data_IF_062577509680
#
_entry.id   IF_062577509680
#
_cell.length_a   1.000
_cell.length_b   1.000
_cell.length_c   1.000
_cell.angle_alpha   90.00
_cell.angle_beta   90.00
_cell.angle_gamma   90.00
#
_symmetry.space_group_name_H-M   'P 1'
#
loop_
_entity.id
_entity.type
_entity.pdbx_description
1 polymer ?
#
# COMPACT_ATOMS: atom_id res chain seq x y z
N UNK A 1 -10.30 12.56 -25.76
CA UNK A 1 -9.23 11.92 -24.55
C UNK A 1 -9.80 11.08 -23.32
N UNK A 2 -9.74 10.05 -23.12
CA UNK A 2 -10.06 9.10 -22.34
C UNK A 2 -9.50 8.63 -20.82
N UNK A 3 -10.03 8.60 -19.55
CA UNK A 3 -9.33 8.65 -18.15
C UNK A 3 -8.55 7.31 -18.64
N UNK A 4 -8.30 6.40 -18.88
CA UNK A 4 -7.97 5.26 -19.56
C UNK A 4 -6.68 5.92 -20.48
N UNK A 5 -6.83 6.14 -21.38
CA UNK A 5 -6.06 7.13 -21.92
C UNK A 5 -4.94 8.47 -21.27
N UNK A 6 -5.37 8.90 -20.28
CA UNK A 6 -4.64 9.79 -19.57
C UNK A 6 -3.79 9.19 -18.50
N UNK A 7 -4.31 8.09 -18.25
CA UNK A 7 -3.86 7.28 -17.40
C UNK A 7 -2.04 6.54 -17.99
N UNK A 8 -2.50 6.28 -19.18
CA UNK A 8 -1.74 5.42 -19.85
C UNK A 8 -0.73 6.40 -20.30
N UNK A 9 -1.10 8.00 -20.51
CA UNK A 9 0.12 8.60 -21.18
C UNK A 9 0.92 9.13 -19.86
N UNK A 10 0.10 8.59 -18.43
CA UNK A 10 0.95 9.15 -17.04
C UNK A 10 2.26 7.99 -17.57
N UNK A 11 1.76 6.81 -17.79
CA UNK A 11 2.21 5.41 -17.37
C UNK A 11 3.83 5.40 -18.19
N UNK A 12 3.61 5.53 -19.67
CA UNK A 12 4.46 5.94 -21.18
C UNK A 12 5.28 7.12 -20.07
N UNK A 13 4.88 8.07 -19.84
CA UNK A 13 6.19 8.89 -18.88
C UNK A 13 6.91 8.50 -17.49
N UNK A 14 6.51 7.08 -17.43
CA UNK A 14 7.28 6.35 -16.37
C UNK A 14 6.79 6.90 -14.82
N UNK A 15 5.83 8.05 -14.79
CA UNK A 15 4.96 8.41 -13.79
C UNK A 15 4.28 7.45 -12.79
N UNK A 16 3.12 7.02 -13.51
CA UNK A 16 2.79 5.78 -12.84
C UNK A 16 3.16 4.11 -12.89
N UNK A 17 3.36 3.51 -12.21
CA UNK A 17 3.21 2.18 -12.73
C UNK A 17 1.81 0.86 -13.17
N UNK A 18 1.66 0.12 -13.89
CA UNK A 18 0.73 -0.42 -14.49
C UNK A 18 -0.65 -0.29 -13.50
N UNK A 19 -0.10 -1.31 -12.15
CA UNK A 19 -1.14 -1.53 -11.01
C UNK A 19 -1.79 -0.24 -10.96
N UNK A 20 -1.09 0.92 -10.56
CA UNK A 20 -1.56 2.50 -10.33
C UNK A 20 -2.53 2.81 -11.30
N UNK A 21 -2.70 2.64 -12.68
CA UNK A 21 -3.26 2.66 -13.98
C UNK A 21 -4.48 1.83 -13.71
N UNK A 22 -4.28 0.89 -13.46
CA UNK A 22 -5.71 -0.24 -13.67
C UNK A 22 -6.39 0.05 -12.26
N UNK A 23 -5.74 0.92 -10.77
CA UNK A 23 -6.50 1.14 -9.81
C UNK A 23 -7.14 2.43 -9.95
N UNK A 24 -6.44 3.53 -10.48
CA UNK A 24 -7.60 4.81 -11.40
C UNK A 24 -7.99 4.21 -12.04
N UNK A 25 -8.17 3.20 -13.20
CA UNK A 25 -9.23 3.08 -14.15
C UNK A 25 -10.46 2.51 -13.92
N UNK A 26 -10.35 2.10 -12.34
CA UNK A 26 -11.86 1.54 -11.79
C UNK A 26 -11.51 0.05 -11.91
N UNK A 27 -9.93 -0.86 -12.14
CA UNK A 27 -9.97 -2.18 -12.15
C UNK A 27 -10.08 -2.80 -10.96
N UNK A 28 -10.27 -3.33 -10.28
CA UNK A 28 -11.38 -4.16 -8.88
C UNK A 28 -11.06 -5.40 -8.75
N UNK A 29 -10.62 -5.80 -7.53
CA UNK A 29 -10.93 -7.29 -7.49
C UNK A 29 -9.84 -8.35 -7.61
N UNK A 30 -9.55 -9.75 -6.95
CA UNK A 30 -8.05 -10.35 -6.71
C UNK A 30 -8.26 -10.79 -8.38
N UNK A 31 -8.98 -11.59 -9.14
CA UNK A 31 -9.06 -11.84 -10.28
C UNK A 31 -8.07 -11.04 -11.59
N UNK A 32 -8.22 -9.44 -11.29
CA UNK A 32 -8.14 -8.59 -12.25
C UNK A 32 -6.09 -8.79 -11.68
N UNK A 33 -5.96 -8.42 -10.46
CA UNK A 33 -4.48 -7.92 -10.17
C UNK A 33 -3.53 -9.59 -9.48
N UNK A 34 -4.70 -10.65 -9.59
CA UNK A 34 -3.49 -12.06 -10.09
C UNK A 34 -3.21 -12.56 -11.17
N UNK A 35 -3.59 -11.49 -12.12
CA UNK A 35 -2.72 -11.88 -13.28
C UNK A 35 -1.30 -11.11 -13.68
N UNK A 36 -0.75 -12.01 -14.37
CA UNK A 36 0.91 -11.44 -14.66
C UNK A 36 1.04 -9.86 -15.01
N UNK A 37 2.15 -9.40 -14.94
CA UNK A 37 2.52 -7.66 -15.61
C UNK A 37 1.82 -7.48 -16.70
N UNK A 38 2.39 -8.62 -17.31
CA UNK A 38 2.03 -8.34 -19.01
C UNK A 38 0.54 -8.25 -19.58
N UNK A 39 -0.33 -9.31 -18.54
CA UNK A 39 -1.36 -9.43 -19.04
C UNK A 39 -2.33 -7.94 -18.93
N UNK A 40 -1.60 -7.68 -17.66
CA UNK A 40 -2.47 -6.45 -17.38
C UNK A 40 -2.17 -5.02 -17.99
N UNK A 41 -1.04 -4.91 -18.26
CA UNK A 41 -0.27 -4.21 -19.75
C UNK A 41 -1.03 -4.18 -20.66
N UNK A 42 -1.05 -5.39 -21.67
CA UNK A 42 -1.80 -5.95 -22.63
C UNK A 42 -3.09 -5.54 -22.48
N UNK A 43 -3.96 -5.58 -21.44
CA UNK A 43 -5.69 -5.57 -21.39
C UNK A 43 -6.45 -4.40 -21.68
N UNK A 44 -4.84 -3.31 -20.65
CA UNK A 44 -5.19 -1.90 -20.16
C UNK A 44 -5.10 -0.82 -21.56
N UNK A 45 -3.93 -1.43 -22.66
CA UNK A 45 -3.68 -0.99 -24.11
C UNK A 45 -4.27 -0.98 -24.96
N UNK A 46 -4.87 -2.56 -25.30
CA UNK A 46 -5.81 -2.95 -26.14
C UNK A 46 -7.19 -2.48 -26.17
N UNK A 47 -7.66 -2.16 -24.28
CA UNK A 47 -8.65 -1.73 -24.43
C UNK A 47 -8.45 0.19 -24.93
N UNK A 48 -7.73 0.69 -24.94
CA UNK A 48 -7.27 1.74 -25.93
C UNK A 48 -6.92 2.45 -27.13
N UNK A 49 -6.46 0.85 -27.97
CA UNK A 49 -6.04 0.37 -29.19
C UNK A 49 -4.73 1.17 -29.27
N UNK A 50 -3.89 0.63 -27.98
CA UNK A 50 -3.14 1.68 -28.24
C UNK A 50 -1.63 0.74 -28.42
N UNK A 51 -0.22 0.57 -29.16
CA UNK A 51 0.36 0.01 -29.26
C UNK A 51 1.18 0.05 -27.52
N UNK A 52 1.85 -1.30 -27.29
CA UNK A 52 2.47 -1.99 -25.91
C UNK A 52 3.71 -1.01 -25.72
N UNK A 53 3.95 -0.39 -24.59
CA UNK A 53 4.78 0.28 -24.34
C UNK A 53 5.73 -0.19 -22.93
N UNK A 54 6.55 -0.21 -22.46
CA UNK A 54 7.46 -1.23 -21.36
C UNK A 54 8.51 0.02 -20.98
N UNK A 55 7.99 1.44 -20.13
CA UNK A 55 8.97 2.06 -19.63
C UNK A 55 9.56 1.81 -18.47
N UNK A 56 10.40 2.51 -18.01
CA UNK A 56 11.15 2.35 -16.57
C UNK A 56 10.38 3.23 -15.71
N UNK A 57 9.73 2.21 -14.81
CA UNK A 57 8.38 3.35 -14.08
C UNK A 57 8.99 4.51 -13.08
N UNK A 58 8.85 4.95 -12.59
CA UNK A 58 9.28 5.64 -11.10
C UNK A 58 8.17 6.01 -10.71
N UNK A 59 6.70 5.38 -9.89
CA UNK A 59 5.84 4.99 -9.31
C UNK A 59 5.54 6.45 -8.99
N UNK A 60 4.96 8.11 -8.83
CA UNK A 60 4.74 9.13 -8.12
C UNK A 60 3.45 8.62 -6.81
N UNK A 61 3.06 7.58 -7.36
CA UNK A 61 1.92 7.07 -6.22
C UNK A 61 1.97 6.28 -5.25
N UNK A 62 2.35 4.78 -5.34
CA UNK A 62 2.59 3.91 -4.77
C UNK A 62 4.30 3.32 -4.56
N UNK A 63 5.01 4.57 -4.94
CA UNK A 63 6.79 4.26 -5.10
C UNK A 63 6.92 3.14 -5.44
N UNK A 64 6.32 2.50 -6.68
CA UNK A 64 6.73 1.23 -7.06
C UNK A 64 6.56 -0.25 -5.90
N UNK A 65 5.91 0.41 -4.81
CA UNK A 65 5.66 -1.23 -4.20
C UNK A 65 4.87 -2.20 -4.95
N UNK A 66 3.80 -1.88 -5.57
CA UNK A 66 3.37 -3.15 -6.61
C UNK A 66 4.09 -4.03 -7.84
N UNK A 67 5.05 -3.15 -7.97
CA UNK A 67 6.02 -3.43 -9.09
C UNK A 67 7.21 -4.27 -8.23
N UNK A 68 7.45 -4.10 -6.90
CA UNK A 68 8.53 -4.72 -6.69
C UNK A 68 8.04 -5.77 -5.67
N UNK A 69 6.51 -6.23 -5.58
CA UNK A 69 6.02 -7.65 -4.79
C UNK A 69 5.37 -8.16 -6.57
N UNK A 70 6.47 -7.85 -7.74
CA UNK A 70 5.81 -8.70 -8.63
C UNK A 70 7.38 -9.50 -9.10
N UNK A 71 8.84 -9.00 -8.30
CA UNK A 71 9.62 -9.77 -7.83
C UNK A 71 9.91 -11.24 -7.69
N UNK A 72 10.58 -11.89 -8.13
CA UNK A 72 10.42 -13.50 -7.75
C UNK A 72 11.38 -13.65 -6.81
N UNK A 73 12.08 -13.05 -6.55
CA UNK A 73 13.02 -13.39 -5.03
C UNK A 73 12.07 -12.76 -4.04
N UNK A 74 10.45 -12.24 -3.91
CA UNK A 74 9.97 -11.36 -2.51
C UNK A 74 9.45 -13.18 -2.24
N UNK A 75 9.20 -14.36 -2.87
CA UNK A 75 8.95 -15.21 -2.05
C UNK A 75 10.45 -15.75 -1.20
N UNK A 76 11.16 -16.08 -1.83
CA UNK A 76 12.45 -16.29 -1.03
C UNK A 76 12.45 -15.33 0.43
N UNK A 77 12.49 -13.94 0.08
CA UNK A 77 12.41 -12.96 1.48
C UNK A 77 11.67 -13.69 2.62
N UNK A 78 10.31 -13.41 2.25
CA UNK A 78 9.14 -14.06 3.47
C UNK A 78 9.46 -15.38 3.93
N UNK A 79 9.91 -16.26 3.02
CA UNK A 79 10.64 -17.52 3.44
C UNK A 79 11.71 -17.53 4.69
N UNK A 80 12.81 -16.60 4.51
CA UNK A 80 13.26 -16.43 5.24
C UNK A 80 13.15 -15.25 6.37
N UNK A 81 12.20 -14.19 6.39
CA UNK A 81 11.54 -13.54 7.36
C UNK A 81 10.71 -14.66 8.13
N UNK A 82 10.00 -15.42 7.70
CA UNK A 82 9.46 -16.75 8.49
C UNK A 82 10.24 -17.46 9.37
N UNK A 83 11.44 -17.98 8.71
CA UNK A 83 12.25 -18.68 9.42
C UNK A 83 13.67 -17.54 10.83
N UNK A 84 13.31 -16.22 9.97
CA UNK A 84 14.23 -15.56 11.32
C UNK A 84 13.33 -14.88 12.40
N UNK A 85 11.76 -15.51 12.29
CA UNK A 85 10.93 -14.93 13.20
C UNK A 85 10.86 -16.34 14.30
N UNK A 86 11.36 -17.35 14.03
CA UNK A 86 11.39 -18.76 14.29
C UNK A 86 9.99 -19.83 14.42
N UNK A 87 8.97 -18.54 13.85
CA UNK A 87 7.28 -19.32 13.82
C UNK A 87 7.19 -20.48 13.10
N UNK A 88 6.68 -20.85 12.91
CA UNK A 88 5.63 -22.07 11.99
C UNK A 88 4.54 -21.47 11.51
N UNK A 89 4.78 -22.11 9.93
CA UNK A 89 3.64 -21.87 9.29
C UNK A 89 2.61 -23.63 9.15
N UNK A 90 1.20 -23.22 9.78
CA UNK A 90 0.25 -24.07 10.11
C UNK A 90 -1.20 -24.25 9.11
N UNK A 91 -0.58 -24.18 7.91
CA UNK A 91 -1.90 -24.28 7.03
C UNK A 91 -2.02 -22.96 6.33
N UNK A 92 -2.34 -21.71 7.40
CA UNK A 92 -3.28 -20.43 7.25
C UNK A 92 -2.01 -19.08 7.79
N UNK A 93 -2.61 -18.36 7.21
CA UNK A 93 -1.67 -16.81 7.71
C UNK A 93 -2.62 -15.48 7.41
N UNK A 94 -2.39 -14.74 7.80
CA UNK A 94 -3.36 -13.06 7.17
C UNK A 94 -2.17 -12.20 6.92
N UNK A 95 -2.52 -11.34 5.97
CA UNK A 95 -1.36 -10.31 5.54
C UNK A 95 -2.08 -8.90 5.93
N UNK A 96 -1.24 -8.28 6.81
CA UNK A 96 -1.12 -7.20 6.72
C UNK A 96 -0.02 -5.86 6.49
N UNK A 97 -0.55 -5.11 5.86
CA UNK A 97 0.49 -4.53 4.68
C UNK A 97 0.39 -2.83 5.99
N UNK A 98 1.57 -2.28 6.30
CA UNK A 98 2.08 -1.00 7.38
C UNK A 98 2.37 -0.27 6.10
N UNK A 99 1.93 0.85 5.41
CA UNK A 99 2.97 1.97 4.78
C UNK A 99 2.29 3.53 5.24
N UNK A 100 3.27 4.40 4.57
CA UNK A 100 3.27 5.48 5.12
C UNK A 100 1.78 6.29 4.54
N UNK A 101 1.15 7.05 5.24
CA UNK A 101 -0.12 7.28 5.42
C UNK A 101 -0.38 8.67 4.41
N UNK A 102 1.36 9.40 3.96
CA UNK A 102 1.05 10.01 2.77
C UNK A 102 1.26 9.89 1.37
N UNK A 103 0.69 8.31 1.21
CA UNK A 103 0.41 7.73 -0.22
C UNK A 103 -0.97 8.24 -0.36
N UNK A 104 -1.85 8.49 0.30
CA UNK A 104 -3.09 8.55 0.34
C UNK A 104 -3.14 10.27 0.02
N UNK A 105 -1.89 11.39 0.76
CA UNK A 105 -2.11 12.51 -0.23
C UNK A 105 -2.24 12.05 -1.74
N UNK A 106 -1.17 11.60 -1.55
CA UNK A 106 -0.64 11.48 -3.38
C UNK A 106 -1.80 10.70 -4.21
N UNK A 107 -2.41 9.95 -3.66
CA UNK A 107 -3.69 9.85 -4.03
C UNK A 107 -4.76 10.51 -4.22
N UNK A 108 -4.67 10.98 -3.55
CA UNK A 108 -6.39 12.51 -3.64
C UNK A 108 -5.53 13.74 -4.76
N UNK A 109 -4.15 14.03 -4.69
CA UNK A 109 -3.36 14.81 -5.66
C UNK A 109 -3.79 14.57 -7.11
N UNK A 110 -3.68 12.88 -7.56
CA UNK A 110 -3.84 12.66 -8.38
C UNK A 110 -5.32 12.63 -8.72
N UNK A 111 -6.07 12.18 -7.92
CA UNK A 111 -7.71 12.06 -8.32
C UNK A 111 -7.66 13.61 -8.28
N UNK A 112 -7.37 14.76 -7.74
CA UNK A 112 -8.01 16.34 -7.86
C UNK A 112 -7.50 16.50 -9.20
N UNK A 113 -6.42 15.95 -9.85
CA UNK A 113 -5.21 16.47 -11.24
C UNK A 113 -6.11 15.65 -12.06
N UNK A 114 -6.91 14.70 -12.43
CA UNK A 114 -7.70 13.68 -12.72
C UNK A 114 -9.28 14.84 -13.16
N UNK A 115 -9.66 14.94 -11.63
CA UNK A 115 -11.01 15.57 -11.63
C UNK A 115 -10.91 17.06 -12.63
N UNK A 116 -9.98 17.38 -12.55
CA UNK A 116 -10.00 19.19 -13.36
C UNK A 116 -10.23 18.27 -14.85
N UNK A 117 -9.52 17.34 -15.54
CA UNK A 117 -9.81 17.07 -16.48
C UNK A 117 -10.89 16.67 -17.33
N UNK A 118 -11.69 15.24 -16.13
CA UNK A 118 -12.38 14.54 -16.04
C UNK A 118 -13.65 14.53 -14.74
N UNK A 119 -14.11 16.07 -14.33
CA UNK A 119 -15.36 16.13 -13.68
C UNK A 119 -15.86 14.96 -13.15
N UNK A 120 -16.11 14.25 -12.02
CA UNK A 120 -16.52 13.34 -11.19
C UNK A 120 -16.70 13.43 -9.55
N UNK A 121 -17.66 13.78 -9.03
CA UNK A 121 -18.15 13.69 -7.73
C UNK A 121 -17.57 12.84 -6.73
N UNK A 122 -17.31 11.38 -7.55
CA UNK A 122 -17.11 10.22 -6.65
C UNK A 122 -15.77 9.27 -7.16
N UNK A 123 -14.77 10.21 -7.18
CA UNK A 123 -13.55 9.82 -8.20
C UNK A 123 -12.56 8.70 -6.95
N UNK A 124 -12.57 7.25 -6.61
CA UNK A 124 -11.96 6.89 -5.32
C UNK A 124 -11.51 5.78 -6.34
N UNK A 125 -10.45 5.94 -6.40
CA UNK A 125 -9.45 4.46 -7.05
C UNK A 125 -9.42 3.18 -6.00
N UNK A 126 -9.34 2.11 -6.90
CA UNK A 126 -9.52 0.82 -5.70
C UNK A 126 -8.32 0.69 -4.72
N UNK A 127 -8.21 0.61 -4.11
CA UNK A 127 -7.31 0.30 -2.36
C UNK A 127 -6.09 0.05 -2.72
N UNK A 128 -5.01 0.56 -2.14
CA UNK A 128 -3.84 0.15 -2.53
C UNK A 128 -3.56 -1.42 -2.34
N UNK A 129 -3.94 -1.11 -0.05
CA UNK A 129 -3.97 -2.34 0.61
C UNK A 129 -3.93 -3.73 0.00
N UNK A 130 -5.91 -3.79 -0.81
CA UNK A 130 -6.07 -4.79 -1.64
C UNK A 130 -4.81 -5.30 -2.82
N UNK A 131 -5.18 -4.07 -3.52
CA UNK A 131 -3.91 -4.41 -4.61
C UNK A 131 -2.83 -4.99 -4.22
N UNK A 132 -2.35 -4.52 -3.40
CA UNK A 132 -1.06 -5.15 -2.97
C UNK A 132 -1.19 -7.05 -2.41
N UNK A 133 -2.22 -6.79 -1.72
CA UNK A 133 -2.35 -8.19 -1.27
C UNK A 133 -2.79 -9.25 -2.01
N UNK A 134 -3.60 -8.96 -3.06
CA UNK A 134 -4.34 -9.47 -4.48
C UNK A 134 -2.56 -10.04 -5.23
N UNK A 135 -1.71 -9.12 -5.69
CA UNK A 135 -0.39 -8.99 -6.18
C UNK A 135 0.38 -10.15 -5.38
N UNK A 136 0.49 -10.27 -4.00
CA UNK A 136 1.24 -11.20 -3.31
C UNK A 136 0.50 -12.01 -3.13
N UNK A 137 -0.38 -12.59 -2.93
CA UNK A 137 -1.67 -13.86 -3.13
C UNK A 137 -0.97 -14.97 -3.99
N UNK A 138 -1.30 -13.71 -5.10
CA UNK A 138 -0.97 -13.95 -6.34
C UNK A 138 0.84 -15.07 -6.50
N UNK A 139 1.61 -14.29 -5.56
CA UNK A 139 3.47 -15.10 -5.65
C UNK A 139 3.61 -16.20 -5.07
N UNK A 140 2.82 -16.45 -3.64
CA UNK A 140 2.67 -16.92 -2.43
C UNK A 140 1.29 -17.98 -2.79
N UNK A 141 1.10 -18.77 -4.03
CA UNK A 141 -0.17 -19.40 -4.40
C UNK A 141 -0.02 -20.75 -3.32
N UNK A 142 1.08 -21.29 -2.49
CA UNK A 142 0.90 -22.34 -2.26
C UNK A 142 0.29 -22.17 -0.43
N UNK A 143 0.36 -21.00 0.01
CA UNK A 143 0.01 -20.29 1.34
C UNK A 143 -1.38 -20.03 0.93
N UNK A 144 -2.35 -20.47 2.10
CA UNK A 144 -3.95 -19.95 2.27
C UNK A 144 -3.91 -18.79 3.09
N UNK A 145 -4.14 -17.55 2.47
CA UNK A 145 -4.97 -16.66 3.42
C UNK A 145 -5.88 -16.60 4.16
N UNK A 146 -5.99 -16.21 5.12
CA UNK A 146 -7.35 -15.95 6.23
C UNK A 146 -7.49 -14.93 7.29
N UNK A 147 -8.43 -14.16 7.18
CA UNK A 147 -8.39 -13.32 8.18
C UNK A 147 -8.08 -13.74 9.53
N UNK A 148 -9.03 -15.14 10.01
CA UNK A 148 -8.71 -14.78 11.42
C UNK A 148 -7.51 -15.68 11.66
N UNK A 149 -6.50 -16.15 10.59
CA UNK A 149 -5.26 -16.55 10.83
C UNK A 149 -4.13 -15.83 12.07
N UNK A 150 -4.01 -16.42 13.00
CA UNK A 150 -3.03 -16.56 14.03
C UNK A 150 -1.92 -16.29 13.70
N UNK A 151 -1.43 -16.39 13.16
CA UNK A 151 -0.08 -15.94 12.15
C UNK A 151 -0.15 -15.25 11.04
N UNK A 152 0.37 -13.92 11.38
CA UNK A 152 0.50 -12.43 10.55
C UNK A 152 1.31 -12.41 10.42
N UNK A 153 1.58 -12.38 8.58
CA UNK A 153 2.61 -11.40 8.18
C UNK A 153 2.53 -9.70 7.74
N UNK A 154 2.99 -9.27 8.23
CA UNK A 154 3.07 -7.88 8.46
C UNK A 154 4.27 -7.24 7.49
N UNK A 155 4.02 -6.63 6.26
CA UNK A 155 4.61 -5.88 5.20
C UNK A 155 5.01 -4.49 5.48
N UNK A 156 5.79 -3.99 6.15
CA UNK A 156 6.55 -2.67 6.16
C UNK A 156 6.98 -2.21 4.96
N UNK A 157 6.88 -1.06 4.87
CA UNK A 157 6.79 0.07 3.53
C UNK A 157 7.71 1.57 4.13
N UNK A 158 8.87 1.94 4.41
CA UNK A 158 9.18 2.95 4.59
C UNK A 158 9.93 3.88 3.25
N UNK A 159 10.19 5.32 2.80
CA UNK A 159 10.32 5.79 2.04
C UNK A 159 11.04 7.75 2.45
N UNK A 160 11.69 8.21 2.17
CA UNK A 160 11.66 9.22 2.65
C UNK A 160 10.98 10.40 2.32
N UNK A 161 11.07 10.68 1.26
CA UNK A 161 10.16 11.52 0.29
C UNK A 161 8.47 11.22 1.21
N UNK A 162 7.78 10.01 1.57
CA UNK A 162 6.79 10.12 2.13
C UNK A 162 7.01 10.16 3.34
N UNK A 163 7.67 9.59 3.77
CA UNK A 163 7.91 10.41 5.26
C UNK A 163 8.10 12.14 5.99
N UNK A 164 8.46 12.82 4.80
CA UNK A 164 8.37 14.31 4.27
C UNK A 164 6.39 14.69 4.33
N UNK A 165 6.42 13.99 3.46
CA UNK A 165 4.71 14.16 3.44
C UNK A 165 4.01 14.15 4.38
N UNK A 166 4.03 13.07 5.06
CA UNK A 166 4.01 12.36 6.59
C UNK A 166 3.51 13.66 7.51
N UNK A 167 5.34 14.06 7.04
CA UNK A 167 5.10 14.94 8.71
C UNK A 167 4.55 16.65 8.16
N UNK A 168 4.63 17.35 6.63
CA UNK A 168 3.23 18.41 6.45
C UNK A 168 2.02 17.58 6.82
N UNK A 169 1.54 16.85 6.66
CA UNK A 169 0.16 16.49 6.86
C UNK A 169 0.04 16.39 8.53
N UNK A 170 1.14 16.11 9.00
CA UNK A 170 0.90 16.18 10.61
C UNK A 170 1.04 17.54 10.97
N UNK A 171 1.66 18.31 10.72
CA UNK A 171 1.76 19.93 10.97
C UNK A 171 0.46 20.73 10.56
N UNK A 172 -0.28 19.90 9.64
CA UNK A 172 -1.43 20.78 9.02
C UNK A 172 -2.88 19.91 9.86
N UNK A 173 -2.56 19.11 10.36
CA UNK A 173 -3.69 18.33 10.93
C UNK A 173 -3.72 18.54 12.45
N UNK A 174 -2.57 19.11 13.68
CA UNK A 174 -2.68 19.41 14.49
C UNK A 174 -2.65 20.90 14.75
N UNK A 175 -2.22 21.49 13.85
CA UNK A 175 -1.62 23.29 13.76
C UNK A 175 -0.12 23.53 14.49
N UNK A 176 0.73 24.64 14.06
CA UNK A 176 1.49 25.05 14.62
C UNK A 176 1.78 24.60 16.17
N UNK A 177 0.79 24.39 17.27
CA UNK A 177 0.73 24.35 18.63
C UNK A 177 0.75 23.04 19.55
N UNK A 178 0.46 21.71 18.69
CA UNK A 178 0.46 20.38 19.36
C UNK A 178 1.61 19.63 18.57
N UNK A 179 2.39 19.45 19.61
CA UNK A 179 3.79 18.87 18.89
C UNK A 179 4.13 17.15 19.58
N UNK A 180 2.71 16.56 19.12
CA UNK A 180 2.68 15.30 20.24
C UNK A 180 1.94 14.28 19.69
N UNK A 181 1.41 14.23 18.50
CA UNK A 181 1.26 13.15 17.17
C UNK A 181 2.33 12.63 16.88
N UNK A 182 2.34 11.87 17.06
CA UNK A 182 4.05 11.21 16.66
C UNK A 182 3.65 10.36 14.85
N UNK A 183 2.50 9.95 15.24
CA UNK A 183 2.18 8.89 13.79
C UNK A 183 0.42 9.13 13.40
N UNK A 184 -0.16 9.67 12.51
CA UNK A 184 -1.30 9.57 12.35
C UNK A 184 -1.62 7.74 11.24
N UNK A 185 -2.95 7.64 11.96
CA UNK A 185 -3.79 6.16 11.83
C UNK A 185 -4.20 6.18 10.09
N UNK A 186 -4.30 5.30 9.45
CA UNK A 186 -4.93 5.60 8.06
C UNK A 186 -6.26 6.74 7.99
N UNK A 187 -7.31 5.99 9.11
CA UNK A 187 -8.41 6.41 9.39
C UNK A 187 -8.13 8.46 9.74
N UNK A 188 -7.67 7.91 10.56
CA UNK A 188 -7.21 9.81 10.91
C UNK A 188 -6.57 10.92 9.29
N UNK A 189 -5.37 9.89 9.22
CA UNK A 189 -5.01 10.84 7.62
C UNK A 189 -6.21 10.85 6.88
N UNK A 190 -6.96 10.02 6.63
CA UNK A 190 -7.45 10.11 5.31
C UNK A 190 -8.55 11.24 5.56
N UNK A 191 -9.17 11.26 7.28
CA UNK A 191 -9.94 12.22 7.68
C UNK A 191 -9.75 13.51 8.03
N UNK A 192 -8.18 14.01 8.04
CA UNK A 192 -7.38 15.01 7.68
C UNK A 192 -7.37 15.81 6.08
N UNK A 193 -7.14 14.23 5.75
CA UNK A 193 -7.36 14.70 4.49
C UNK A 193 -8.39 15.30 3.02
N UNK A 194 -9.28 14.86 3.36
CA UNK A 194 -10.58 14.93 3.10
C UNK A 194 -11.11 16.13 3.57
N UNK A 195 -11.03 16.95 4.49
CA UNK A 195 -10.93 18.13 5.89
C UNK A 195 -9.90 19.30 4.84
N UNK A 196 -8.67 19.05 4.40
CA UNK A 196 -7.96 20.45 3.85
C UNK A 196 -8.86 21.33 3.30
N UNK A 197 -8.67 22.46 3.31
CA UNK A 197 -9.21 23.52 2.06
C UNK A 197 -8.11 23.32 1.25
N UNK A 198 -9.12 23.54 -0.10
CA UNK A 198 -8.16 23.41 -1.50
C UNK A 198 -6.78 23.79 -1.37
N UNK A 199 -7.08 25.35 -1.11
CA UNK A 199 -5.64 25.98 -0.92
C UNK A 199 -4.59 25.50 -0.51
N UNK A 200 -5.01 25.31 1.00
CA UNK A 200 -4.19 24.69 1.90
C UNK A 200 -3.40 23.68 1.10
N UNK A 201 -4.24 22.59 0.62
CA UNK A 201 -3.66 21.45 -0.20
C UNK A 201 -2.79 21.90 -1.03
N UNK A 202 -2.65 22.68 -2.23
CA UNK A 202 -2.15 23.22 -3.43
C UNK A 202 -1.01 24.07 -2.39
N UNK A 203 -1.13 24.42 -1.65
CA UNK A 203 0.00 25.31 -1.14
C UNK A 203 1.05 24.45 -0.29
N UNK A 204 0.45 23.30 0.06
CA UNK A 204 1.66 22.15 0.67
C UNK A 204 1.45 20.70 0.12
N UNK A 205 1.24 20.48 -1.06
CA UNK A 205 1.19 19.68 -1.92
C UNK A 205 1.41 19.23 -3.34
N UNK A 206 1.87 19.04 -4.31
CA UNK A 206 1.87 19.37 -5.75
C UNK A 206 0.80 18.33 -6.56
N UNK A 207 0.48 19.06 -7.16
CA UNK A 207 -1.07 18.86 -8.01
C UNK A 207 -0.70 18.50 -9.81
N UNK A 208 -0.06 17.81 -10.71
CA UNK A 208 0.06 16.31 -10.15
C UNK A 208 1.14 16.24 -8.77
N UNK A 209 1.07 14.77 -8.56
CA UNK A 209 2.16 14.06 -7.40
C UNK A 209 3.61 14.45 -8.36
N UNK A 210 4.64 14.66 -8.10
CA UNK A 210 6.15 14.38 -8.15
C UNK A 210 6.91 13.70 -7.08
N UNK A 211 7.81 13.06 -8.03
CA UNK A 211 8.12 12.11 -6.88
C UNK A 211 10.11 12.74 -7.34
N UNK A 212 10.73 13.12 -6.07
CA UNK A 212 11.99 14.14 -6.49
C UNK A 212 13.22 13.23 -5.87
N UNK A 213 13.27 12.22 -5.31
CA UNK A 213 13.89 11.05 -4.91
C UNK A 213 14.23 9.79 -5.66
N UNK A 214 15.08 9.21 -6.09
CA UNK A 214 15.25 7.57 -7.16
C UNK A 214 15.60 6.72 -5.69
N UNK A 215 15.26 7.08 -4.50
CA UNK A 215 15.10 6.45 -3.05
C UNK A 215 14.28 4.68 -3.59
N UNK A 216 14.84 3.68 -3.41
CA UNK A 216 13.78 2.67 -3.76
C UNK A 216 12.34 1.96 -2.86
N UNK A 217 12.86 2.85 -1.13
CA UNK A 217 12.05 2.60 -0.16
C UNK A 217 12.85 1.64 0.24
N UNK A 218 12.50 1.31 1.60
CA UNK A 218 12.91 -0.33 2.44
C UNK A 218 10.97 -0.77 2.98
N UNK A 219 11.82 -2.41 2.43
CA UNK A 219 10.44 -3.22 3.01
C UNK A 219 10.77 -3.77 3.98
N UNK A 220 10.23 -4.28 4.96
CA UNK A 220 10.79 -5.22 6.03
C UNK A 220 9.28 -6.36 6.32
N UNK A 221 9.38 -7.59 6.05
CA UNK A 221 8.45 -9.07 5.98
C UNK A 221 8.73 -8.77 8.31
N UNK A 222 8.02 -8.96 8.46
CA UNK A 222 7.69 -9.11 9.96
C UNK A 222 6.29 -10.41 9.97
N UNK A 223 7.05 -11.40 10.41
CA UNK A 223 6.23 -12.36 11.31
C UNK A 223 5.70 -12.49 12.78
N UNK A 224 4.84 -12.37 13.45
CA UNK A 224 3.73 -12.18 14.48
C UNK A 224 2.64 -13.59 14.49
N UNK A 225 2.87 -13.90 15.87
CA UNK A 225 1.72 -14.76 16.15
C UNK A 225 0.73 -14.46 17.59
N UNK A 226 -0.69 -14.67 17.30
CA UNK A 226 -1.13 -14.47 18.71
C UNK A 226 -1.17 -15.22 19.66
N UNK A 227 -1.27 -14.86 20.72
CA UNK A 227 -1.33 -15.52 21.50
C UNK A 227 -1.68 -16.54 21.81
N UNK A 228 -0.56 -18.10 22.52
CA UNK A 228 -1.49 -19.40 22.54
C UNK A 228 -2.11 -19.19 24.51
N UNK A 229 -2.95 -19.03 24.90
CA UNK A 229 -3.39 -19.19 25.59
C UNK A 229 -3.04 -20.68 26.83
N UNK A 230 -2.37 -21.09 27.65
CA UNK A 230 -2.36 -22.27 28.02
C UNK A 230 -3.17 -22.48 29.63
N UNK A 231 -4.13 -23.02 29.75
CA UNK A 231 -5.71 -23.15 30.79
C UNK A 231 -5.09 -24.45 31.41
N UNK A 232 -5.05 -24.49 32.65
CA UNK A 232 -4.79 -25.13 33.76
C UNK A 232 -5.41 -25.19 34.86
N UNK A 233 -5.36 -26.62 35.97
CA UNK A 233 -5.02 -26.31 37.50
C UNK A 233 -3.94 -26.53 37.92
N UNK A 234 -3.70 -25.86 38.95
CA UNK A 234 -1.93 -25.88 39.90
C UNK A 234 -2.67 -26.73 41.02
N UNK A 235 -1.96 -27.31 41.93
CA UNK A 235 -2.04 -27.45 43.31
C UNK A 235 -1.14 -27.14 43.92
N UNK A 236 -1.35 -26.06 45.01
CA UNK A 236 -0.47 -25.52 46.19
C UNK A 236 -0.27 -26.16 47.83
N UNK A 237 0.64 -26.91 47.57
CA UNK A 237 1.07 -27.08 49.11
C UNK A 237 1.65 -26.73 50.01
N UNK A 238 2.37 -25.77 49.52
CA UNK A 238 3.17 -24.59 50.46
C UNK A 238 1.94 -23.33 50.69
N UNK A 239 1.74 -23.51 52.22
CA UNK A 239 1.17 -22.13 52.93
C UNK A 239 2.07 -20.91 53.25
N UNK A 240 3.61 -21.29 52.51
CA UNK A 240 4.73 -19.64 52.80
C UNK A 240 4.51 -19.14 50.96
N UNK A 241 4.35 -20.12 50.26
CA UNK A 241 3.64 -19.17 48.70
C UNK A 241 3.09 -18.29 48.71
N UNK A 242 3.21 -17.31 47.65
CA UNK A 242 1.37 -16.66 47.19
C UNK A 242 1.47 -17.15 46.23
N UNK A 243 0.23 -17.24 45.48
CA UNK A 243 0.31 -17.06 44.01
C UNK A 243 0.87 -16.79 43.09
#
# INVERSE_FOLDING_TARGET
>A
MSLLGQLLDLYCEGKLCIYCVARFSFRIGERYYSQSMEEIINNLFQAEKREVVHPKTNCVICFNMSIYFQSDEIVERIHEALKESGHVYEGTFYINTSFPQAIFVREIALCRYITRTFPSKNYSPFRLKDTLRFILMNKIKDWKCELESPLKLTIEFTHQQLREDGDKLIEISVGKKRKRMETLTSTIAMNVIENIPLKVFEESFTIPPIRNEEDPGKYRFIFERDYIYIGGRYRKYSRQLSQ
#
